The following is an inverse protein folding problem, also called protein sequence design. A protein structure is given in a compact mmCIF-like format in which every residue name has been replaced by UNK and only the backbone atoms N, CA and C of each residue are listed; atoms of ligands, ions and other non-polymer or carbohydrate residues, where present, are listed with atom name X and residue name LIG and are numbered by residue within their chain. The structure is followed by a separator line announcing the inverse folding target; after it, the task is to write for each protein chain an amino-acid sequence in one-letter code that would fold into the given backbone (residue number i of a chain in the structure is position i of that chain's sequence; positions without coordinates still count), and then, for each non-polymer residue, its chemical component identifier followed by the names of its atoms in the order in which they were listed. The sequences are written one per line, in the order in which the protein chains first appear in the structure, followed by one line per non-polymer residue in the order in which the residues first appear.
data_IF_199349618889
#
_entry.id   IF_199349618889
#
_cell.length_a   1.000
_cell.length_b   1.000
_cell.length_c   1.000
_cell.angle_alpha   90.00
_cell.angle_beta   90.00
_cell.angle_gamma   90.00
#
_symmetry.space_group_name_H-M   'P 1'
#
loop_
_entity.id
_entity.type
_entity.pdbx_description
1 polymer ?
#
# COMPACT_ATOMS: atom_id res chain seq x y z
N UNK A 1 -60.43 -3.45 9.21
CA UNK A 1 -61.47 -3.13 9.06
C UNK A 1 -61.03 -2.19 7.65
N UNK A 2 -62.69 -2.31 7.20
CA UNK A 2 -62.72 -1.93 6.03
C UNK A 2 -62.95 -0.19 6.22
N UNK A 3 -62.46 0.46 4.72
CA UNK A 3 -62.56 2.23 4.94
C UNK A 3 -64.05 2.33 4.86
N UNK A 4 -64.01 3.24 5.68
CA UNK A 4 -65.59 4.18 5.78
C UNK A 4 -65.56 4.46 4.11
N UNK A 5 -67.12 4.66 4.00
CA UNK A 5 -67.58 4.92 2.20
C UNK A 5 -67.65 6.63 2.56
N UNK A 6 -67.50 7.57 3.70
CA UNK A 6 -67.31 8.97 3.10
C UNK A 6 -65.93 9.03 3.47
N UNK A 7 -64.89 8.30 3.91
CA UNK A 7 -63.50 8.13 3.29
C UNK A 7 -63.22 7.99 1.78
N UNK A 8 -63.53 6.92 1.19
CA UNK A 8 -63.71 6.14 0.15
C UNK A 8 -64.17 7.59 -0.78
N UNK A 9 -65.24 8.38 -0.67
CA UNK A 9 -65.66 9.39 -1.54
C UNK A 9 -64.70 11.11 -1.41
N UNK A 10 -63.89 10.95 -0.50
CA UNK A 10 -63.10 12.55 -0.34
C UNK A 10 -62.53 12.41 -1.75
N UNK A 11 -62.98 13.58 -2.24
CA UNK A 11 -62.32 14.14 -3.97
C UNK A 11 -60.80 13.69 -3.32
N UNK A 12 -59.86 13.24 -4.73
CA UNK A 12 -58.47 13.11 -4.30
C UNK A 12 -57.26 12.64 -5.65
N UNK A 13 -56.50 13.02 -5.80
CA UNK A 13 -55.80 12.76 -7.44
C UNK A 13 -56.04 11.51 -7.75
N UNK A 14 -56.35 11.17 -9.46
CA UNK A 14 -56.25 10.29 -10.15
C UNK A 14 -55.39 9.22 -9.75
N UNK A 15 -55.85 7.58 -10.15
CA UNK A 15 -54.32 6.47 -9.55
C UNK A 15 -53.54 6.75 -8.18
N UNK A 16 -54.72 6.71 -7.21
CA UNK A 16 -54.59 6.76 -5.70
C UNK A 16 -55.52 5.73 -5.16
N UNK A 17 -54.77 5.25 -4.02
CA UNK A 17 -56.07 4.13 -3.05
C UNK A 17 -55.35 5.09 -1.70
N UNK A 18 -56.79 4.24 -0.63
CA UNK A 18 -56.61 4.82 0.41
C UNK A 18 -56.64 3.84 1.34
N UNK A 19 -55.42 4.10 2.50
CA UNK A 19 -54.85 3.06 2.92
C UNK A 19 -54.50 3.69 4.62
N UNK A 20 -55.37 2.61 5.55
CA UNK A 20 -55.58 2.89 6.92
C UNK A 20 -54.17 2.72 7.68
N UNK A 21 -53.90 3.76 8.10
CA UNK A 21 -52.65 3.33 8.82
C UNK A 21 -52.40 3.78 10.26
N UNK A 22 -51.74 2.99 11.21
CA UNK A 22 -51.62 3.29 12.37
C UNK A 22 -52.21 2.32 13.29
N UNK A 23 -51.80 2.91 14.88
CA UNK A 23 -53.21 1.67 15.45
C UNK A 23 -54.15 2.76 16.09
N UNK A 24 -54.31 3.97 15.74
CA UNK A 24 -55.32 4.95 16.22
C UNK A 24 -56.27 5.09 15.11
N UNK A 25 -57.25 4.21 15.51
CA UNK A 25 -58.77 4.44 14.13
C UNK A 25 -58.82 5.90 13.97
N UNK A 26 -59.09 6.25 12.50
CA UNK A 26 -59.28 7.28 11.75
C UNK A 26 -58.21 8.25 11.40
N UNK A 27 -56.79 7.48 11.15
CA UNK A 27 -55.94 8.06 10.10
C UNK A 27 -55.62 7.56 8.27
N UNK A 28 -55.76 8.08 7.64
CA UNK A 28 -55.95 7.71 6.26
C UNK A 28 -55.02 8.24 5.23
N UNK A 29 -53.91 7.25 4.92
CA UNK A 29 -52.59 7.72 3.68
C UNK A 29 -53.89 7.59 2.51
N UNK A 30 -53.28 8.43 1.42
CA UNK A 30 -53.61 8.27 0.15
C UNK A 30 -52.36 8.71 -0.54
N UNK A 31 -51.73 6.59 -1.31
CA UNK A 31 -51.00 6.74 -1.82
C UNK A 31 -51.01 6.48 -2.92
N UNK A 32 -50.32 6.73 -3.84
CA UNK A 32 -50.40 6.49 -5.60
C UNK A 32 -50.07 5.17 -6.08
N UNK A 33 -50.66 4.98 -6.66
CA UNK A 33 -50.54 3.28 -7.80
C UNK A 33 -50.14 3.26 -8.71
N UNK A 34 -48.78 2.52 -8.55
CA UNK A 34 -47.61 2.60 -9.49
C UNK A 34 -47.68 1.76 -10.76
N UNK A 35 -48.29 0.36 -10.35
CA UNK A 35 -48.80 -0.68 -11.16
C UNK A 35 -49.26 -1.69 -10.81
N UNK A 36 -48.85 -3.35 -11.35
CA UNK A 36 -50.03 -3.92 -10.62
C UNK A 36 -48.97 -5.76 -10.97
N UNK A 37 -48.52 -6.44 -9.94
CA UNK A 37 -48.24 -7.77 -9.91
C UNK A 37 -48.83 -9.23 -9.83
N UNK A 38 -48.70 -9.76 -10.87
CA UNK A 38 -49.47 -11.15 -11.04
C UNK A 38 -48.95 -12.01 -9.98
N UNK A 39 -49.76 -12.59 -9.04
CA UNK A 39 -49.31 -13.44 -8.10
C UNK A 39 -50.29 -14.78 -8.14
N UNK A 40 -49.78 -15.69 -8.35
CA UNK A 40 -50.23 -16.79 -8.59
C UNK A 40 -51.75 -16.53 -9.31
N UNK A 41 -51.87 -16.06 -10.53
CA UNK A 41 -52.88 -15.14 -11.48
C UNK A 41 -53.97 -14.82 -10.63
N UNK A 42 -53.41 -13.61 -9.74
CA UNK A 42 -54.26 -12.62 -9.05
C UNK A 42 -53.37 -11.51 -9.65
N UNK A 43 -54.30 -10.27 -9.91
CA UNK A 43 -53.59 -9.18 -10.32
C UNK A 43 -53.54 -8.25 -8.65
N UNK A 44 -52.59 -8.26 -8.11
CA UNK A 44 -52.16 -7.40 -7.26
C UNK A 44 -51.76 -5.83 -7.05
N UNK A 45 -52.63 -5.07 -7.09
CA UNK A 45 -52.09 -3.51 -7.07
C UNK A 45 -50.47 -2.75 -5.83
N UNK A 46 -49.89 -2.53 -6.65
CA UNK A 46 -48.29 -2.17 -6.32
C UNK A 46 -48.37 -0.51 -5.59
N UNK A 47 -48.43 -0.29 -4.41
CA UNK A 47 -48.98 0.86 -3.77
C UNK A 47 -47.14 1.70 -4.02
N UNK A 48 -47.16 3.26 -4.79
CA UNK A 48 -45.91 3.95 -4.20
C UNK A 48 -46.18 4.48 -3.24
N UNK A 49 -45.05 5.75 -3.37
CA UNK A 49 -45.02 6.83 -1.96
C UNK A 49 -46.55 7.48 -1.78
N UNK A 50 -46.41 7.98 -0.82
CA UNK A 50 -47.91 8.59 0.20
C UNK A 50 -47.58 10.01 -0.55
N UNK A 51 -49.13 10.70 -1.16
CA UNK A 51 -49.30 11.81 -1.79
C UNK A 51 -50.27 12.16 -0.82
N UNK A 52 -50.50 11.78 0.11
CA UNK A 52 -51.36 12.99 0.89
C UNK A 52 -52.25 12.06 2.12
N UNK A 53 -52.58 12.40 3.45
CA UNK A 53 -53.49 12.23 4.08
C UNK A 53 -55.15 12.91 4.04
N UNK A 54 -56.33 12.09 4.45
CA UNK A 54 -57.39 12.13 4.47
C UNK A 54 -57.51 12.51 6.38
N UNK A 55 -57.70 13.93 6.28
CA UNK A 55 -58.13 14.41 7.54
C UNK A 55 -59.33 15.14 7.58
N UNK A 56 -59.92 15.01 8.56
CA UNK A 56 -61.59 16.17 8.52
C UNK A 56 -61.93 15.98 7.11
N UNK A 57 -62.32 14.70 6.64
CA UNK A 57 -62.86 13.88 5.26
C UNK A 57 -62.63 15.19 4.15
N UNK A 58 -61.72 15.81 4.35
CA UNK A 58 -60.71 16.41 3.28
C UNK A 58 -59.36 15.69 3.04
N UNK A 59 -58.72 15.61 1.76
CA UNK A 59 -58.05 15.41 1.00
C UNK A 59 -56.73 16.49 1.45
N UNK A 60 -55.82 16.61 2.26
CA UNK A 60 -54.16 17.49 2.58
C UNK A 60 -53.57 16.53 1.88
N UNK A 61 -52.67 17.46 0.54
CA UNK A 61 -51.54 16.45 -0.09
C UNK A 61 -50.39 16.74 0.94
N UNK A 62 -49.43 15.72 1.32
CA UNK A 62 -48.10 16.02 1.91
C UNK A 62 -47.47 16.67 0.79
N UNK A 63 -47.09 18.34 1.76
CA UNK A 63 -46.71 19.11 0.66
C UNK A 63 -45.09 18.44 0.63
N UNK A 64 -44.81 18.17 -0.69
CA UNK A 64 -43.64 17.47 -1.49
C UNK A 64 -42.63 19.11 -1.67
N UNK A 65 -43.53 20.22 -1.37
CA UNK A 65 -42.38 21.15 -0.87
C UNK A 65 -41.79 20.80 0.89
N UNK A 66 -40.86 19.61 0.20
CA UNK A 66 -39.35 19.47 1.15
C UNK A 66 -39.47 20.91 1.73
N UNK A 67 -38.91 21.35 3.16
CA UNK A 67 -38.01 22.84 3.17
C UNK A 67 -37.12 21.96 2.37
N UNK A 68 -36.81 23.58 1.68
CA UNK A 68 -35.94 23.31 0.10
C UNK A 68 -34.86 22.52 1.06
N UNK A 69 -34.62 21.41 0.53
CA UNK A 69 -33.20 20.84 0.61
C UNK A 69 -32.48 22.31 -0.04
N UNK A 70 -32.02 23.11 1.08
CA UNK A 70 -30.48 23.59 0.84
C UNK A 70 -30.04 21.96 0.32
N UNK A 71 -29.89 22.37 -0.97
CA UNK A 71 -28.83 21.38 -1.64
C UNK A 71 -27.05 21.83 -1.15
N UNK A 72 -27.40 20.80 0.26
CA UNK A 72 -25.88 21.15 0.68
C UNK A 72 -25.02 20.31 -0.28
N UNK A 73 -24.13 21.02 -1.27
CA UNK A 73 -22.98 20.59 -1.85
C UNK A 73 -22.84 19.14 -1.52
N UNK A 74 -22.76 18.44 -2.28
CA UNK A 74 -22.22 17.18 -1.45
C UNK A 74 -21.03 17.40 -0.88
N UNK A 75 -20.95 17.46 0.16
CA UNK A 75 -19.30 17.80 0.92
C UNK A 75 -18.25 17.05 0.94
N UNK A 76 -17.66 17.07 0.00
CA UNK A 76 -16.65 16.28 0.15
C UNK A 76 -15.71 16.49 0.64
N UNK A 77 -15.62 15.57 1.50
CA UNK A 77 -14.71 14.76 2.22
C UNK A 77 -13.16 14.10 1.67
N UNK A 78 -12.27 14.66 1.82
CA UNK A 78 -11.34 13.94 1.52
C UNK A 78 -10.22 13.69 2.91
N UNK A 79 -9.60 12.96 2.89
CA UNK A 79 -8.33 12.16 3.27
C UNK A 79 -7.14 13.29 3.19
N UNK A 80 -6.95 13.91 4.15
CA UNK A 80 -5.86 15.28 4.26
C UNK A 80 -4.69 15.44 4.75
N UNK A 81 -4.36 14.74 6.13
CA UNK A 81 -3.23 14.76 7.06
C UNK A 81 -1.54 14.22 6.77
N UNK A 82 -2.20 12.36 6.58
CA UNK A 82 -1.31 11.91 5.84
C UNK A 82 -1.06 11.84 4.71
N UNK A 83 -1.48 12.39 3.86
CA UNK A 83 -1.14 12.48 2.51
C UNK A 83 -0.12 14.06 2.62
N UNK A 84 -0.68 14.98 3.12
CA UNK A 84 0.66 16.13 3.19
C UNK A 84 1.54 15.82 3.78
N UNK A 85 1.50 14.65 4.90
CA UNK A 85 2.74 14.88 5.79
C UNK A 85 3.65 14.03 4.58
N UNK A 86 3.14 12.61 3.66
CA UNK A 86 3.95 12.04 3.09
C UNK A 86 4.36 12.29 2.11
N UNK A 87 3.90 13.88 1.24
CA UNK A 87 3.97 14.55 0.46
C UNK A 87 5.21 15.52 0.90
N UNK A 88 4.79 15.90 1.94
CA UNK A 88 6.07 17.03 2.71
C UNK A 88 7.40 15.69 2.53
N UNK A 89 7.64 14.68 3.38
CA UNK A 89 8.70 13.85 3.46
C UNK A 89 8.76 13.29 2.42
N UNK A 90 8.27 13.08 0.99
CA UNK A 90 8.85 12.41 -0.07
C UNK A 90 8.83 13.65 -0.90
N UNK A 91 8.70 14.61 -0.99
CA UNK A 91 9.23 15.80 -1.78
C UNK A 91 10.40 15.98 -2.65
N UNK A 92 11.60 15.30 -2.06
CA UNK A 92 12.66 15.00 -2.86
C UNK A 92 12.61 13.38 -3.76
N UNK A 93 11.99 12.50 -3.30
CA UNK A 93 12.11 11.29 -4.67
C UNK A 93 10.91 11.75 -5.74
N UNK A 94 10.37 12.51 -5.50
CA UNK A 94 9.15 13.18 -6.40
C UNK A 94 10.24 13.67 -7.33
N UNK A 95 11.35 15.01 -6.87
CA UNK A 95 11.74 15.47 -8.01
C UNK A 95 13.04 14.05 -8.26
N UNK A 96 13.88 13.18 -7.84
CA UNK A 96 14.25 12.23 -7.90
C UNK A 96 13.79 10.95 -9.30
N UNK A 97 12.83 11.16 -9.13
CA UNK A 97 11.90 10.29 -9.67
C UNK A 97 11.68 11.29 -11.24
N UNK A 98 10.92 12.20 -11.42
CA UNK A 98 11.58 13.38 -12.69
C UNK A 98 12.91 13.27 -13.40
N UNK A 99 13.87 12.61 -13.18
CA UNK A 99 14.98 12.68 -13.87
C UNK A 99 15.35 11.35 -14.52
N UNK A 100 14.41 10.56 -14.19
CA UNK A 100 14.41 9.45 -14.75
C UNK A 100 13.29 9.02 -15.65
N UNK A 101 11.94 9.27 -15.33
CA UNK A 101 10.26 9.21 -15.83
C UNK A 101 10.26 10.75 -16.48
N UNK A 102 9.13 10.60 -17.47
CA UNK A 102 8.45 11.63 -17.71
C UNK A 102 7.56 12.14 -16.96
N UNK A 103 7.63 13.12 -17.26
CA UNK A 103 6.51 14.30 -16.04
C UNK A 103 5.02 13.23 -15.44
N UNK A 104 4.65 12.79 -16.35
CA UNK A 104 3.14 11.81 -16.33
C UNK A 104 3.63 11.17 -15.65
N UNK A 105 4.57 9.99 -15.89
CA UNK A 105 4.87 8.70 -15.56
C UNK A 105 5.34 8.44 -13.73
N UNK A 106 5.97 9.69 -13.81
CA UNK A 106 6.54 10.15 -12.74
C UNK A 106 5.58 10.44 -11.24
N UNK A 107 4.62 11.44 -11.93
CA UNK A 107 3.56 11.75 -11.15
C UNK A 107 2.48 10.38 -11.23
N UNK A 108 2.79 9.72 -12.27
CA UNK A 108 1.54 7.91 -11.56
C UNK A 108 2.59 7.26 -10.31
N UNK A 109 3.37 7.56 -10.30
CA UNK A 109 4.50 6.45 -9.62
C UNK A 109 4.49 7.45 -7.86
N UNK A 110 4.48 8.82 -7.73
CA UNK A 110 4.52 9.44 -6.88
C UNK A 110 3.15 9.14 -6.51
N UNK A 111 1.81 9.22 -6.75
CA UNK A 111 0.67 9.17 -6.20
C UNK A 111 0.56 7.99 -5.88
N UNK A 112 0.63 7.09 -6.63
CA UNK A 112 0.41 5.09 -5.93
C UNK A 112 1.15 5.20 -5.32
N UNK A 113 2.77 5.24 -4.74
CA UNK A 113 3.49 5.30 -3.98
C UNK A 113 3.11 5.68 -2.36
N UNK A 114 2.48 7.24 -2.68
CA UNK A 114 2.06 7.71 -1.21
C UNK A 114 0.70 7.15 -1.20
N UNK A 115 -0.26 6.66 -1.97
CA UNK A 115 -1.66 6.26 -1.66
C UNK A 115 -1.01 4.81 -0.45
N UNK A 116 -0.12 4.07 -1.69
CA UNK A 116 0.13 2.34 -1.05
C UNK A 116 0.93 2.72 0.75
N UNK A 117 1.64 4.34 0.54
CA UNK A 117 2.13 4.48 2.21
C UNK A 117 0.81 4.55 3.31
N UNK A 118 -0.32 5.25 2.77
CA UNK A 118 -1.42 5.32 3.84
C UNK A 118 -1.95 4.08 3.98
N UNK A 119 -2.17 3.55 2.79
CA UNK A 119 -2.87 1.98 3.10
C UNK A 119 -2.30 1.08 2.39
N UNK A 120 -1.44 0.35 3.09
CA UNK A 120 -0.27 -0.38 2.88
C UNK A 120 -1.33 -1.67 2.09
N UNK A 121 -2.74 -1.83 2.25
CA UNK A 121 -3.53 -3.42 1.88
C UNK A 121 -4.47 -3.00 0.78
N UNK A 122 -4.16 -1.42 -0.04
CA UNK A 122 -4.72 -0.90 -1.09
C UNK A 122 -4.28 -1.52 -2.24
N UNK A 123 -5.62 -1.80 -2.88
CA UNK A 123 -5.71 -2.90 -4.27
C UNK A 123 -5.64 -1.91 -5.67
N UNK A 124 -4.98 -2.01 -6.44
CA UNK A 124 -4.64 -1.67 -7.89
C UNK A 124 -6.03 -0.93 -8.15
N UNK A 125 -7.17 -1.45 -8.31
CA UNK A 125 -8.16 -0.94 -8.61
C UNK A 125 -9.19 0.07 -8.11
N UNK A 126 -8.87 -0.22 -6.43
CA UNK A 126 -9.09 0.84 -5.51
C UNK A 126 -8.27 2.13 -5.42
N UNK A 127 -7.21 2.10 -5.98
CA UNK A 127 -6.14 3.51 -6.22
C UNK A 127 -6.80 4.87 -7.43
N UNK A 128 -7.97 4.21 -7.83
CA UNK A 128 -8.56 5.89 -8.03
C UNK A 128 -9.51 6.26 -7.09
N UNK A 129 -10.01 5.49 -6.85
CA UNK A 129 -11.05 6.15 -5.32
C UNK A 129 -10.59 6.94 -4.91
N UNK A 130 -9.12 5.86 -4.08
CA UNK A 130 -8.33 6.88 -3.14
C UNK A 130 -8.02 7.98 -3.19
N UNK A 131 -7.31 8.11 -4.58
CA UNK A 131 -6.60 9.36 -5.00
C UNK A 131 -8.13 10.40 -4.86
N UNK A 132 -9.01 10.19 -5.56
CA UNK A 132 -10.38 10.84 -6.06
C UNK A 132 -10.81 11.56 -4.14
N UNK A 133 -11.07 10.13 -3.35
CA UNK A 133 -11.20 10.83 -1.75
C UNK A 133 -10.05 11.61 -0.93
N UNK A 134 -9.15 11.61 -1.93
CA UNK A 134 -7.85 12.10 -1.17
C UNK A 134 -7.22 13.40 -1.17
N UNK A 135 -6.73 14.29 -0.67
CA UNK A 135 -6.12 15.59 -0.77
C UNK A 135 -5.14 15.83 -2.05
N UNK A 136 -4.74 14.56 -2.63
CA UNK A 136 -3.63 14.20 -3.71
C UNK A 136 -4.32 14.45 -4.87
N UNK A 137 -5.82 14.55 -5.17
CA UNK A 137 -6.26 14.96 -6.15
C UNK A 137 -6.22 16.22 -5.88
N UNK A 138 -5.97 17.35 -5.46
CA UNK A 138 -5.77 18.77 -5.06
C UNK A 138 -4.79 19.18 -5.28
N UNK A 139 -3.43 18.28 -5.04
CA UNK A 139 -2.20 18.39 -5.27
C UNK A 139 -1.97 18.59 -6.30
N UNK A 140 -2.68 17.19 -6.92
CA UNK A 140 -1.59 16.63 -8.70
C UNK A 140 -2.56 16.21 -9.33
N UNK A 141 -3.72 17.23 -9.63
CA UNK A 141 -5.10 17.40 -10.48
C UNK A 141 -4.99 16.58 -11.76
N UNK A 142 -5.93 15.14 -12.39
CA UNK A 142 -5.95 14.87 -13.23
C UNK A 142 -4.86 13.35 -13.49
N UNK A 143 -4.37 13.43 -12.28
CA UNK A 143 -3.82 11.70 -12.54
C UNK A 143 -4.22 10.63 -12.79
N UNK A 144 -4.05 9.96 -14.00
CA UNK A 144 -4.38 8.88 -14.42
C UNK A 144 -4.48 7.52 -13.59
N UNK A 145 -5.20 7.00 -12.83
CA UNK A 145 -4.98 5.84 -11.79
C UNK A 145 -6.04 4.59 -11.60
N UNK A 146 -7.45 5.04 -13.32
CA UNK A 146 -8.29 3.85 -13.45
C UNK A 146 -7.41 2.68 -13.42
N UNK A 147 -7.98 1.57 -13.03
CA UNK A 147 -7.33 0.10 -12.94
C UNK A 147 -6.57 -0.19 -14.25
N UNK A 148 -7.11 -0.19 -15.69
CA UNK A 148 -6.48 -0.47 -16.67
C UNK A 148 -5.34 0.60 -16.94
N UNK A 149 -5.51 1.56 -16.46
CA UNK A 149 -4.03 2.84 -16.78
C UNK A 149 -3.40 2.04 -15.75
N UNK A 150 -3.23 1.87 -14.62
CA UNK A 150 -2.55 1.40 -13.55
C UNK A 150 -1.77 0.39 -14.17
N UNK A 151 -2.47 -0.90 -14.50
CA UNK A 151 -2.24 -2.05 -15.29
C UNK A 151 -1.36 -2.00 -16.51
N UNK A 152 -1.12 -1.22 -17.27
CA UNK A 152 -0.84 -0.76 -18.20
C UNK A 152 0.85 -0.37 -17.88
N UNK A 153 0.51 0.71 -16.80
CA UNK A 153 1.58 1.42 -16.46
C UNK A 153 2.60 0.37 -15.89
N UNK A 154 1.93 -0.20 -14.99
CA UNK A 154 2.71 -1.09 -14.23
C UNK A 154 3.68 -2.19 -15.23
N UNK A 155 2.93 -2.60 -15.97
CA UNK A 155 3.51 -3.73 -17.19
C UNK A 155 4.24 -2.97 -17.54
N UNK A 156 4.26 -1.79 -18.54
CA UNK A 156 5.48 -0.83 -19.24
C UNK A 156 6.58 -0.50 -18.35
N UNK A 157 6.47 -0.09 -17.15
CA UNK A 157 7.25 0.13 -15.94
C UNK A 157 7.96 -1.06 -15.81
N UNK A 158 7.66 -2.50 -15.59
CA UNK A 158 8.53 -3.55 -15.84
C UNK A 158 9.14 -3.92 -17.07
N UNK A 159 9.02 -3.36 -18.10
CA UNK A 159 9.58 -3.83 -19.35
C UNK A 159 10.90 -2.73 -19.44
N UNK A 160 10.64 -1.37 -19.21
CA UNK A 160 11.73 0.06 -19.14
C UNK A 160 12.56 -0.13 -17.45
N UNK A 161 13.27 -1.68 -17.35
CA UNK A 161 14.13 -1.77 -16.42
C UNK A 161 15.36 -0.82 -16.22
N UNK A 162 15.78 -0.50 -16.96
CA UNK A 162 16.67 0.69 -17.02
C UNK A 162 16.55 2.04 -16.53
N UNK A 163 15.48 2.14 -16.33
CA UNK A 163 14.86 3.44 -15.87
C UNK A 163 14.24 3.02 -14.16
N UNK A 164 14.27 2.03 -14.01
CA UNK A 164 14.38 1.47 -12.53
C UNK A 164 15.90 1.38 -11.79
N UNK A 165 16.52 0.73 -12.47
CA UNK A 165 18.06 0.76 -12.24
C UNK A 165 18.71 1.69 -12.09
N UNK A 166 18.76 2.69 -13.13
CA UNK A 166 19.24 4.12 -12.98
C UNK A 166 18.79 5.09 -11.81
N UNK A 167 17.11 4.92 -11.28
CA UNK A 167 16.51 5.67 -10.15
C UNK A 167 17.94 4.87 -9.08
N UNK A 168 17.30 3.65 -9.03
CA UNK A 168 18.56 2.83 -7.89
C UNK A 168 19.68 3.21 -7.64
N UNK A 169 20.50 3.21 -8.61
CA UNK A 169 22.15 3.48 -9.07
C UNK A 169 22.17 4.88 -8.63
N UNK A 170 21.18 5.95 -9.02
CA UNK A 170 21.00 7.45 -8.45
C UNK A 170 21.24 7.62 -7.14
N UNK A 171 20.47 6.57 -6.00
CA UNK A 171 20.01 6.62 -4.98
C UNK A 171 21.84 6.18 -4.14
N UNK A 172 21.99 4.94 -4.70
CA UNK A 172 23.23 4.60 -3.96
C UNK A 172 24.11 5.29 -4.49
N UNK A 173 24.63 6.08 -5.31
CA UNK A 173 25.66 7.16 -5.39
C UNK A 173 25.42 8.65 -4.58
N UNK A 174 24.50 8.38 -3.75
CA UNK A 174 24.45 9.93 -3.03
C UNK A 174 24.35 9.28 -1.66
N UNK A 175 24.81 7.78 -1.05
CA UNK A 175 25.18 7.50 -0.09
C UNK A 175 26.44 8.06 0.48
N UNK A 176 26.92 8.32 1.92
CA UNK A 176 28.06 8.69 2.30
C UNK A 176 29.00 7.78 2.76
N UNK A 177 30.27 7.46 2.27
CA UNK A 177 31.34 7.11 3.13
C UNK A 177 31.10 5.81 4.62
N UNK A 178 30.60 6.54 5.18
CA UNK A 178 30.35 6.58 6.73
C UNK A 178 28.95 5.85 6.89
N UNK A 179 28.34 6.32 6.20
CA UNK A 179 26.55 5.66 6.26
C UNK A 179 26.58 3.99 6.21
N UNK A 180 25.77 3.43 7.40
CA UNK A 180 25.30 2.30 7.75
C UNK A 180 24.38 1.68 6.58
N UNK A 181 24.37 1.01 5.97
CA UNK A 181 23.38 0.37 4.33
C UNK A 181 22.61 -1.22 5.36
N UNK A 182 21.79 -0.51 6.06
CA UNK A 182 20.87 -2.11 6.15
C UNK A 182 20.76 -2.70 4.88
N UNK A 183 21.50 -3.59 4.69
CA UNK A 183 20.82 -4.85 3.45
C UNK A 183 20.10 -6.23 4.45
N UNK A 184 18.80 -6.21 3.68
CA UNK A 184 18.06 -7.53 4.24
C UNK A 184 17.28 -7.84 3.20
N UNK A 185 16.89 -9.01 3.01
CA UNK A 185 15.55 -9.91 2.08
C UNK A 185 15.21 -10.22 2.86
N UNK A 186 14.05 -10.62 1.56
CA UNK A 186 12.73 -11.25 2.35
C UNK A 186 11.59 -11.98 1.13
N UNK A 187 11.39 -13.13 1.67
CA UNK A 187 10.45 -13.71 0.45
C UNK A 187 9.13 -13.24 0.02
N UNK A 188 8.48 -13.31 -0.94
CA UNK A 188 6.99 -12.59 -1.08
C UNK A 188 6.93 -13.97 -1.84
N UNK A 189 5.37 -14.24 -1.16
CA UNK A 189 4.46 -15.51 -1.79
C UNK A 189 4.04 -14.94 -3.37
N UNK A 190 3.86 -15.73 -4.12
CA UNK A 190 3.47 -15.57 -5.62
C UNK A 190 3.07 -16.27 -6.35
N UNK A 191 1.31 -16.26 -6.24
CA UNK A 191 0.75 -17.56 -7.25
C UNK A 191 0.44 -17.22 -8.49
N UNK A 192 1.85 -16.23 -9.44
CA UNK A 192 1.74 -16.01 -10.79
C UNK A 192 2.32 -17.09 -11.80
N UNK A 193 1.46 -17.51 -12.41
CA UNK A 193 2.11 -18.77 -13.44
C UNK A 193 3.21 -18.31 -14.48
N UNK A 194 3.00 -16.97 -14.39
CA UNK A 194 3.76 -16.28 -15.91
C UNK A 194 4.65 -16.08 -15.18
N UNK A 195 5.47 -15.48 -14.46
CA UNK A 195 6.29 -14.94 -13.19
C UNK A 195 7.79 -16.02 -13.89
N UNK A 196 8.40 -15.19 -14.49
CA UNK A 196 9.90 -16.41 -14.49
C UNK A 196 10.76 -16.15 -13.37
N UNK A 197 10.43 -15.06 -11.86
CA UNK A 197 11.12 -14.72 -10.87
C UNK A 197 10.55 -16.21 -9.24
N UNK A 198 9.44 -16.40 -10.06
CA UNK A 198 8.40 -16.91 -9.20
C UNK A 198 9.31 -18.44 -9.48
N UNK A 199 9.77 -18.81 -8.14
CA UNK A 199 10.08 -20.52 -7.83
C UNK A 199 10.08 -20.97 -6.10
N UNK A 200 10.42 -22.60 -6.17
CA UNK A 200 10.05 -22.97 -5.27
C UNK A 200 11.01 -22.70 -3.94
N UNK A 201 11.02 -21.96 -2.86
CA UNK A 201 12.28 -21.50 -1.87
C UNK A 201 12.51 -22.34 -0.91
N UNK A 202 13.50 -23.02 -0.85
CA UNK A 202 14.04 -23.72 0.68
C UNK A 202 13.48 -23.02 2.29
N UNK A 203 13.45 -21.68 1.76
CA UNK A 203 13.56 -20.87 3.22
C UNK A 203 11.49 -20.42 2.71
N UNK A 204 10.41 -21.12 1.98
CA UNK A 204 9.58 -20.74 2.02
C UNK A 204 8.41 -21.47 3.48
N UNK A 205 7.78 -20.31 3.81
CA UNK A 205 7.11 -20.72 5.32
C UNK A 205 5.81 -22.23 5.01
N UNK A 206 5.56 -21.85 3.75
CA UNK A 206 4.64 -22.80 3.31
C UNK A 206 5.18 -24.00 2.45
N UNK A 207 5.51 -25.24 2.65
CA UNK A 207 5.98 -26.28 1.23
C UNK A 207 5.34 -26.12 0.30
N UNK A 208 5.60 -25.94 -0.89
CA UNK A 208 5.30 -26.06 -2.29
C UNK A 208 4.69 -25.12 -2.58
N UNK A 209 4.83 -23.30 -1.91
CA UNK A 209 4.42 -22.43 -2.08
C UNK A 209 5.76 -21.73 -3.11
N UNK A 210 5.26 -21.02 -4.02
CA UNK A 210 6.17 -20.41 -5.00
C UNK A 210 6.46 -18.57 -4.58
N UNK A 211 7.87 -18.00 -4.05
CA UNK A 211 8.25 -17.18 -4.05
C UNK A 211 8.93 -16.28 -5.20
N UNK A 212 8.96 -14.72 -4.56
CA UNK A 212 9.97 -14.23 -5.39
C UNK A 212 10.92 -13.84 -4.32
N UNK A 213 12.38 -13.95 -4.33
CA UNK A 213 12.93 -13.38 -3.28
C UNK A 213 13.36 -11.70 -3.74
N UNK A 214 13.15 -10.60 -2.99
CA UNK A 214 13.57 -9.45 -2.50
C UNK A 214 14.78 -9.11 -1.70
N UNK A 215 15.79 -8.56 -2.25
CA UNK A 215 16.41 -7.76 -1.75
C UNK A 215 16.71 -6.12 -1.50
N UNK A 216 16.69 -5.83 -0.12
CA UNK A 216 16.69 -4.14 -0.55
C UNK A 216 18.13 -3.57 0.87
N UNK A 217 18.43 -2.40 0.58
CA UNK A 217 19.27 -1.60 1.12
C UNK A 217 18.51 -0.35 1.77
N UNK A 218 18.83 0.02 2.62
CA UNK A 218 17.88 1.05 3.51
C UNK A 218 19.42 2.06 4.32
N UNK A 219 19.41 3.20 4.23
CA UNK A 219 20.50 3.87 4.68
C UNK A 219 20.05 4.37 6.37
N UNK A 220 20.66 4.34 7.39
CA UNK A 220 20.37 4.30 8.77
C UNK A 220 20.51 5.79 8.97
N UNK A 221 21.61 6.40 8.36
CA UNK A 221 21.68 7.92 9.30
C UNK A 221 20.32 8.43 8.43
N UNK A 222 20.11 8.40 6.87
CA UNK A 222 19.26 9.05 6.64
C UNK A 222 17.65 8.70 6.81
N UNK A 223 17.38 7.55 7.38
CA UNK A 223 16.42 6.90 7.57
C UNK A 223 15.85 6.39 6.18
N UNK A 224 16.31 6.33 4.96
CA UNK A 224 15.30 6.01 3.79
C UNK A 224 15.77 4.80 3.02
N UNK A 225 15.15 4.34 2.12
CA UNK A 225 15.26 3.37 1.07
C UNK A 225 16.18 3.52 -0.02
N UNK A 226 17.19 2.87 -0.63
CA UNK A 226 18.13 3.37 -1.56
C UNK A 226 17.88 2.39 -2.45
N UNK A 227 18.03 1.27 -2.58
CA UNK A 227 17.76 0.11 -3.21
C UNK A 227 17.12 -1.13 -3.03
N UNK A 228 16.74 -1.28 -3.83
CA UNK A 228 15.67 -2.94 -3.89
C UNK A 228 16.06 -3.66 -5.43
N UNK A 229 16.09 -5.36 -5.24
CA UNK A 229 15.83 -5.73 -6.48
C UNK A 229 15.29 -7.13 -5.78
N UNK A 230 14.53 -7.48 -7.30
CA UNK A 230 14.08 -9.30 -6.90
C UNK A 230 14.70 -10.03 -7.69
N UNK A 231 15.19 -11.03 -7.00
CA UNK A 231 15.50 -12.59 -7.47
C UNK A 231 14.74 -13.90 -7.42
N UNK A 232 15.18 -14.78 -8.37
CA UNK A 232 14.15 -15.96 -7.89
C UNK A 232 14.17 -16.14 -6.66
N UNK A 233 13.11 -16.79 -6.49
CA UNK A 233 12.60 -17.41 -4.79
C UNK A 233 13.79 -18.51 -4.84
N UNK A 234 14.14 -19.36 -5.79
CA UNK A 234 14.65 -20.58 -5.28
C UNK A 234 16.58 -20.19 -5.03
N UNK A 235 16.78 -18.34 -5.61
CA UNK A 235 18.00 -18.18 -5.35
C UNK A 235 18.89 -18.56 -4.27
N UNK A 236 20.15 -18.28 -3.97
CA UNK A 236 20.63 -18.41 -2.56
C UNK A 236 21.02 -16.88 -2.17
N UNK A 237 20.85 -16.77 -0.79
CA UNK A 237 20.95 -15.24 -0.35
C UNK A 237 22.45 -14.89 -0.78
N UNK A 238 23.50 -15.79 -0.48
CA UNK A 238 24.54 -15.62 -1.00
C UNK A 238 25.55 -15.20 -2.51
N UNK A 239 24.41 -15.79 -3.66
CA UNK A 239 24.35 -15.48 -4.63
C UNK A 239 23.86 -14.42 -5.45
N UNK A 240 22.34 -14.01 -4.58
CA UNK A 240 21.87 -12.77 -4.79
C UNK A 240 22.40 -11.79 -4.70
N UNK A 241 23.46 -11.87 -3.16
CA UNK A 241 24.11 -10.54 -2.53
C UNK A 241 24.74 -9.94 -3.42
N UNK A 242 26.42 -10.72 -3.85
CA UNK A 242 27.05 -9.85 -4.92
C UNK A 242 26.05 -9.57 -6.15
N UNK A 243 25.67 -10.11 -6.36
CA UNK A 243 24.86 -9.27 -7.70
C UNK A 243 23.55 -8.41 -7.35
N UNK A 244 23.69 -8.15 -6.34
CA UNK A 244 22.13 -6.84 -5.29
C UNK A 244 23.63 -5.68 -5.51
N UNK A 245 24.81 -5.53 -4.38
CA UNK A 245 25.84 -4.59 -5.08
C UNK A 245 26.30 -4.28 -6.31
N UNK A 246 26.44 -5.01 -7.16
CA UNK A 246 27.07 -4.90 -8.45
C UNK A 246 26.43 -4.27 -9.21
N UNK A 247 25.07 -4.50 -9.27
CA UNK A 247 24.05 -3.85 -9.92
C UNK A 247 23.28 -2.69 -10.34
N UNK A 248 23.60 -2.40 -8.51
CA UNK A 248 23.00 -1.01 -7.68
C UNK A 248 23.93 -0.34 -7.93
N UNK A 249 25.41 -0.83 -8.00
CA UNK A 249 26.40 0.13 -7.90
C UNK A 249 26.87 0.60 -6.37
N UNK A 250 26.22 0.08 -5.76
CA UNK A 250 26.65 0.41 -4.21
C UNK A 250 28.07 0.34 -3.80
N UNK A 251 28.91 1.12 -4.28
CA UNK A 251 30.70 1.60 -4.14
C UNK A 251 30.73 2.10 -2.81
N UNK A 252 30.10 2.63 -1.78
CA UNK A 252 30.77 3.53 -0.67
C UNK A 252 29.87 3.08 0.16
N UNK A 253 30.12 2.81 1.59
CA UNK A 253 29.06 3.24 2.60
C UNK A 253 29.99 1.20 3.81
N UNK A 254 28.83 1.59 4.69
CA UNK A 254 28.95 0.61 5.63
C UNK A 254 27.92 -0.64 5.45
N UNK A 255 28.12 -1.56 4.32
CA UNK A 255 27.16 -2.38 4.25
C UNK A 255 26.65 -3.03 5.82
N UNK A 256 25.86 -3.17 6.52
CA UNK A 256 25.04 -3.41 7.79
C UNK A 256 24.30 -5.05 7.31
N UNK A 257 24.92 -6.32 7.41
CA UNK A 257 23.98 -7.23 7.20
C UNK A 257 23.80 -8.38 7.87
N UNK A 258 22.64 -9.31 7.49
CA UNK A 258 22.42 -11.47 8.48
C UNK A 258 23.81 -11.83 8.08
N UNK A 259 24.19 -12.26 8.91
CA UNK A 259 25.02 -13.91 8.69
C UNK A 259 24.44 -14.98 7.82
N UNK A 260 23.26 -14.42 7.04
CA UNK A 260 22.96 -15.32 5.68
C UNK A 260 23.63 -14.65 4.40
N UNK A 261 24.32 -13.22 4.77
CA UNK A 261 24.91 -12.61 3.52
C UNK A 261 26.67 -12.49 3.97
N UNK A 262 27.14 -13.92 3.77
CA UNK A 262 28.52 -13.40 4.35
C UNK A 262 29.25 -12.22 2.99
N UNK A 263 30.38 -12.21 3.87
CA UNK A 263 31.54 -11.37 2.94
C UNK A 263 31.99 -11.66 1.93
N UNK A 264 32.26 -13.31 1.86
CA UNK A 264 33.13 -13.73 1.01
C UNK A 264 31.88 -13.89 -0.31
N UNK A 265 30.57 -13.55 -0.40
CA UNK A 265 29.81 -13.99 -1.39
C UNK A 265 29.53 -12.64 -2.26
N UNK A 266 30.46 -11.39 -1.52
CA UNK A 266 30.48 -10.22 -2.37
C UNK A 266 32.05 -9.70 -2.30
N UNK A 267 33.04 -10.61 -2.37
CA UNK A 267 34.60 -10.10 -2.04
C UNK A 267 34.88 -9.85 -3.15
N UNK A 268 34.93 -9.48 -4.07
CA UNK A 268 34.92 -9.01 -5.60
C UNK A 268 34.05 -7.52 -5.87
N UNK A 269 33.22 -7.65 -4.99
CA UNK A 269 32.66 -5.86 -4.82
C UNK A 269 33.50 -4.89 -3.61
N UNK A 270 33.83 -5.73 -2.44
CA UNK A 270 34.35 -5.22 -1.79
C UNK A 270 35.92 -4.38 -2.31
N UNK A 271 36.55 -5.42 -2.88
CA UNK A 271 37.98 -5.16 -3.23
C UNK A 271 38.14 -4.42 -4.33
N UNK A 272 36.99 -4.49 -5.32
CA UNK A 272 36.71 -3.19 -6.26
C UNK A 272 36.70 -1.95 -5.82
N UNK A 273 36.08 -1.90 -4.27
CA UNK A 273 35.03 -0.51 -4.16
C UNK A 273 35.96 -0.60 -2.75
N UNK A 274 37.28 0.59 -1.84
CA UNK A 274 37.68 0.77 -1.58
C UNK A 274 37.24 1.42 -0.29
N UNK A 275 35.95 2.14 -0.63
CA UNK A 275 35.13 3.05 0.48
C UNK A 275 33.96 1.87 0.68
N UNK A 276 34.16 1.05 -0.31
CA UNK A 276 32.62 -0.17 0.62
C UNK A 276 33.31 -0.93 2.08
N UNK A 277 32.56 -1.36 2.68
CA UNK A 277 32.51 -1.59 4.01
C UNK A 277 31.96 -2.59 4.20
N UNK A 278 32.02 -3.45 5.41
CA UNK A 278 31.12 -4.50 5.40
C UNK A 278 31.20 -4.59 7.35
N UNK A 279 30.34 -5.33 8.02
CA UNK A 279 29.62 -5.32 9.56
C UNK A 279 28.74 -6.49 9.72
N UNK A 280 29.39 -7.53 9.42
CA UNK A 280 28.57 -8.54 9.66
C UNK A 280 28.69 -9.56 10.83
N UNK A 281 27.38 -10.25 11.72
CA UNK A 281 27.84 -11.53 12.33
C UNK A 281 28.38 -12.33 12.33
N UNK A 282 29.57 -12.80 12.66
CA UNK A 282 30.19 -13.87 12.87
C UNK A 282 29.55 -14.78 13.09
N UNK A 283 29.57 -16.90 12.34
CA UNK A 283 28.90 -17.56 12.72
C UNK A 283 29.17 -18.41 14.36
N UNK A 284 29.05 -18.71 15.20
CA UNK A 284 29.24 -19.41 16.01
C UNK A 284 30.41 -20.78 16.20
N UNK A 285 30.26 -21.25 14.54
CA UNK A 285 31.33 -22.24 14.34
C UNK A 285 32.45 -21.36 13.05
N UNK A 286 32.61 -20.25 13.59
CA UNK A 286 33.54 -19.72 12.64
C UNK A 286 35.07 -20.23 13.17
N UNK A 287 35.93 -20.56 12.52
CA UNK A 287 37.10 -20.29 12.89
C UNK A 287 37.67 -18.93 13.51
N UNK A 288 37.24 -18.00 12.67
CA UNK A 288 37.75 -16.70 13.52
C UNK A 288 37.22 -16.18 14.97
N UNK A 289 35.98 -17.15 15.04
CA UNK A 289 35.76 -17.18 16.84
C UNK A 289 36.98 -17.95 17.45
N UNK A 290 37.22 -19.02 16.92
CA UNK A 290 38.23 -19.59 18.03
C UNK A 290 39.64 -19.05 18.09
N UNK A 291 40.32 -18.63 16.47
CA UNK A 291 41.57 -17.80 16.38
C UNK A 291 41.57 -16.82 17.17
N UNK A 292 40.51 -15.93 17.17
CA UNK A 292 40.87 -14.57 18.13
C UNK A 292 40.11 -14.42 19.73
N UNK A 293 39.70 -16.13 20.16
CA UNK A 293 39.64 -16.06 21.42
C UNK A 293 38.24 -15.20 22.02
N UNK A 294 37.46 -15.28 20.82
CA UNK A 294 35.98 -14.98 20.82
C UNK A 294 34.99 -15.23 21.76
N UNK A 295 35.28 -16.45 22.10
CA UNK A 295 34.68 -17.62 23.60
C UNK A 295 34.96 -17.01 24.55
N UNK A 296 35.62 -16.38 25.00
CA UNK A 296 36.34 -16.15 26.20
C UNK A 296 35.18 -14.56 26.70
N UNK A 297 34.60 -15.15 28.08
CA UNK A 297 34.00 -13.99 28.82
C UNK A 297 35.14 -13.22 29.67
N UNK A 298 35.41 -11.97 28.88
CA UNK A 298 37.13 -11.57 29.51
C UNK A 298 36.45 -9.92 29.77
N UNK A 299 35.24 -9.17 29.50
CA UNK A 299 35.44 -7.95 29.62
C UNK A 299 33.83 -7.08 30.22
N UNK A 300 34.37 -6.15 30.61
CA UNK A 300 32.52 -5.30 30.87
C UNK A 300 32.77 -4.10 29.96
N UNK A 301 31.46 -3.89 29.50
CA UNK A 301 31.19 -2.92 28.63
C UNK A 301 31.41 -1.73 29.12
N UNK A 302 32.74 -0.88 28.76
CA UNK A 302 32.82 0.48 29.10
C UNK A 302 31.83 1.63 29.15
N UNK A 303 31.22 2.30 30.78
CA UNK A 303 30.50 2.63 30.91
C UNK A 303 29.09 1.77 30.90
N UNK A 304 29.02 0.75 31.39
CA UNK A 304 27.80 -0.03 31.49
C UNK A 304 28.30 -1.19 32.23
N UNK A 305 28.45 -0.86 33.86
CA UNK A 305 29.46 -1.91 34.80
C UNK A 305 28.90 -3.25 35.13
N UNK A 306 27.38 -3.20 34.67
CA UNK A 306 26.38 -4.11 35.04
C UNK A 306 26.81 -5.47 34.02
N UNK A 307 27.31 -5.25 32.23
CA UNK A 307 27.40 -5.77 31.02
C UNK A 307 28.33 -6.38 30.72
N UNK A 308 28.16 -8.11 30.98
CA UNK A 308 29.77 -8.58 30.37
C UNK A 308 28.94 -8.51 29.26
N UNK A 309 30.43 -8.83 28.14
CA UNK A 309 30.06 -9.15 26.54
C UNK A 309 31.20 -10.60 26.70
N UNK A 310 30.96 -10.60 25.14
CA UNK A 310 31.63 -11.81 25.27
C UNK A 310 32.67 -11.61 24.72
N UNK A 311 33.19 -10.38 23.89
CA UNK A 311 34.28 -9.60 23.40
C UNK A 311 34.69 -8.57 23.54
N UNK A 312 36.09 -8.29 23.86
CA UNK A 312 36.58 -7.18 23.51
C UNK A 312 37.50 -6.40 22.35
N UNK A 313 37.72 -7.19 21.66
CA UNK A 313 38.29 -7.19 20.34
C UNK A 313 37.37 -7.21 19.01
N UNK A 314 37.38 -5.77 18.52
CA UNK A 314 37.11 -5.41 17.11
C UNK A 314 38.10 -5.59 16.40
N UNK A 315 38.61 -6.73 15.64
CA UNK A 315 39.65 -6.89 14.87
C UNK A 315 39.41 -5.83 13.59
N UNK A 316 40.17 -4.76 13.45
CA UNK A 316 39.90 -4.12 12.08
C UNK A 316 41.69 -4.71 11.57
N UNK A 317 41.55 -5.52 10.54
CA UNK A 317 42.68 -5.74 9.78
C UNK A 317 42.64 -4.80 8.36
N UNK A 318 43.78 -4.54 7.92
CA UNK A 318 43.86 -3.92 6.27
C UNK A 318 43.27 -5.26 5.49
N UNK A 319 43.06 -6.52 5.62
CA UNK A 319 42.44 -6.86 4.94
C UNK A 319 41.57 -7.72 5.44
N UNK A 320 40.94 -7.98 4.35
CA UNK A 320 39.38 -8.28 4.45
C UNK A 320 39.51 -10.01 5.41
N UNK A 321 38.84 -10.09 6.26
CA UNK A 321 38.76 -11.48 7.11
C UNK A 321 37.78 -13.09 6.90
#
# INVERSE_FOLDING_TARGET
MPIPKNILSVPRPKNTVVIAYGKDKGLYAVRQRIGCRNDNGRHLPVNGPTVGHIVDDRFVPIDTASPSSVSASPVDLKDWADIILCDRLFADIRRELSMFYSEADAMKLYCISILRVCDPGIKNYELKEAYDNSFLSELYPGVPLSKNTVSTFLNDLGKAMSRIVGFMRNRAAAVSMDHHLLVDGTLKSDESRVNSLSDFSRKARTKGTRDISVLYAFDLEEMEPVCSKCFPGNMLDATSYGAFISENKITKGIIVADKGFPESAAHEQFEANPDLHYLNPVKRNSRLIERHGMLDFTGILPGHEGITFRKEKCIGTDKWL
#
